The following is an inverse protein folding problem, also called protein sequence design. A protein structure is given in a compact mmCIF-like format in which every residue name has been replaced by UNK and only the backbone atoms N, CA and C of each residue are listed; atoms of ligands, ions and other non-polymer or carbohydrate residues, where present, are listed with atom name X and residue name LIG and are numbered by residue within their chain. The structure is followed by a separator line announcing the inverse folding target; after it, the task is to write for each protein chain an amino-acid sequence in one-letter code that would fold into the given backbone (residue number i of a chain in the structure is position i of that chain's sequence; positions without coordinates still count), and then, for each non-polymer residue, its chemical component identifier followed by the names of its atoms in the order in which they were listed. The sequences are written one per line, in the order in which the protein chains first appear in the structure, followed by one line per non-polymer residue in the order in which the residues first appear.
data_IF_804523717730
#
_entry.id   IF_804523717730
#
_cell.length_a   1.000
_cell.length_b   1.000
_cell.length_c   1.000
_cell.angle_alpha   90.00
_cell.angle_beta   90.00
_cell.angle_gamma   90.00
#
_symmetry.space_group_name_H-M   'P 1'
#
loop_
_entity.id
_entity.type
_entity.pdbx_description
1 polymer ?
#
# COMPACT_ATOMS: atom_id res chain seq x y z
N UNK A 1 56.49 17.26 -72.50
CA UNK A 1 57.93 17.63 -71.86
C UNK A 1 56.47 18.53 -70.49
N UNK A 2 56.49 17.49 -69.25
CA UNK A 2 57.15 18.02 -67.99
C UNK A 2 56.97 19.61 -67.37
N UNK A 3 56.35 20.13 -66.73
CA UNK A 3 56.29 19.79 -64.84
C UNK A 3 54.88 20.43 -64.20
N UNK A 4 54.12 19.89 -63.99
CA UNK A 4 53.89 19.37 -62.63
C UNK A 4 54.17 20.56 -61.75
N UNK A 5 52.75 21.31 -60.61
CA UNK A 5 53.29 21.83 -59.49
C UNK A 5 51.72 21.15 -58.58
N UNK A 6 51.70 20.71 -57.68
CA UNK A 6 51.06 20.39 -56.34
C UNK A 6 50.51 20.96 -56.00
N UNK A 7 49.30 21.76 -55.20
CA UNK A 7 48.31 21.96 -53.78
C UNK A 7 47.55 21.93 -53.45
N UNK A 8 47.60 20.90 -52.46
CA UNK A 8 46.29 20.63 -51.83
C UNK A 8 46.17 21.12 -50.62
N UNK A 9 45.32 21.74 -50.26
CA UNK A 9 44.51 22.10 -49.16
C UNK A 9 43.17 21.76 -48.54
N UNK A 10 42.15 20.65 -47.48
CA UNK A 10 41.35 20.55 -47.30
C UNK A 10 40.46 21.58 -47.52
N UNK A 11 39.31 22.15 -48.17
CA UNK A 11 37.70 22.67 -47.86
C UNK A 11 37.18 21.62 -46.41
N UNK A 12 37.09 21.13 -45.31
CA UNK A 12 36.60 21.34 -44.32
C UNK A 12 34.92 21.35 -44.63
N UNK A 13 34.75 20.39 -44.86
CA UNK A 13 33.04 19.89 -43.22
C UNK A 13 32.62 21.24 -42.98
N UNK A 14 31.43 21.52 -43.55
CA UNK A 14 30.73 22.10 -43.48
C UNK A 14 29.14 21.88 -44.00
N UNK A 15 28.78 20.86 -44.22
CA UNK A 15 27.31 20.49 -44.82
C UNK A 15 26.68 20.49 -44.04
N UNK A 16 26.53 22.11 -43.58
CA UNK A 16 25.26 22.67 -42.74
C UNK A 16 24.45 21.22 -42.25
N UNK A 17 24.00 20.91 -40.95
CA UNK A 17 22.97 20.59 -40.22
C UNK A 17 22.27 21.21 -39.96
N UNK A 18 21.59 22.17 -40.84
CA UNK A 18 20.27 22.88 -40.17
C UNK A 18 19.32 21.68 -39.86
N UNK A 19 19.85 21.04 -38.69
CA UNK A 19 18.93 20.72 -37.40
C UNK A 19 18.14 21.98 -37.41
N UNK A 20 17.12 22.27 -37.95
CA UNK A 20 16.01 23.43 -37.95
C UNK A 20 15.44 22.69 -36.62
N UNK A 21 15.81 23.21 -35.45
CA UNK A 21 14.91 22.89 -34.58
C UNK A 21 13.80 23.82 -34.61
N UNK A 22 12.95 22.42 -34.90
CA UNK A 22 11.62 22.88 -35.16
C UNK A 22 10.71 22.97 -33.71
N UNK A 23 10.65 24.65 -33.32
CA UNK A 23 10.51 25.16 -32.58
C UNK A 23 8.24 24.17 -32.53
N UNK A 24 8.18 23.38 -32.07
CA UNK A 24 7.02 22.97 -31.72
C UNK A 24 5.59 24.26 -31.75
N UNK A 25 5.66 24.00 -32.82
CA UNK A 25 4.35 25.43 -32.91
C UNK A 25 3.41 25.60 -31.74
N UNK A 26 3.87 26.80 -31.09
CA UNK A 26 2.74 26.64 -29.91
C UNK A 26 1.22 26.12 -30.08
N UNK A 27 0.84 25.60 -29.45
CA UNK A 27 -0.40 24.86 -29.59
C UNK A 27 -1.45 26.60 -29.96
N UNK A 28 -2.59 26.34 -30.71
CA UNK A 28 -3.63 27.60 -30.73
C UNK A 28 -4.40 27.62 -29.44
N UNK A 29 -4.34 28.61 -29.00
CA UNK A 29 -5.09 28.87 -27.53
C UNK A 29 -6.31 28.67 -28.01
N UNK A 30 -6.94 28.72 -28.80
CA UNK A 30 -8.19 28.82 -29.00
C UNK A 30 -8.86 27.49 -29.47
N UNK A 31 -8.07 26.62 -29.99
CA UNK A 31 -8.01 25.16 -30.03
C UNK A 31 -7.85 24.18 -28.91
N UNK A 32 -7.39 24.79 -27.43
CA UNK A 32 -7.00 23.83 -26.15
C UNK A 32 -8.21 23.99 -26.08
N UNK A 33 -8.55 22.60 -25.74
CA UNK A 33 -9.49 21.88 -24.78
C UNK A 33 -9.16 22.01 -22.98
N UNK A 34 -9.54 23.24 -22.81
CA UNK A 34 -9.64 23.13 -21.38
C UNK A 34 -10.56 22.39 -20.35
N UNK A 35 -10.01 22.00 -19.21
CA UNK A 35 -10.88 21.43 -18.31
C UNK A 35 -12.02 21.71 -17.69
N UNK A 36 -12.76 20.94 -18.01
CA UNK A 36 -14.71 21.25 -17.40
C UNK A 36 -14.96 21.19 -15.82
N UNK A 37 -13.82 20.12 -15.48
CA UNK A 37 -13.89 19.94 -14.19
C UNK A 37 -12.39 20.20 -13.58
N UNK A 38 -12.67 20.32 -11.77
CA UNK A 38 -11.27 20.13 -10.82
C UNK A 38 -10.23 18.92 -11.35
N UNK A 39 -9.45 19.60 -11.28
CA UNK A 39 -8.31 17.84 -11.18
C UNK A 39 -8.38 18.04 -9.16
N UNK A 40 -8.67 16.66 -9.37
CA UNK A 40 -8.38 16.59 -7.98
C UNK A 40 -7.58 16.59 -7.01
N UNK A 41 -7.66 17.32 -5.53
CA UNK A 41 -5.82 17.14 -4.99
C UNK A 41 -6.10 16.26 -3.95
N UNK A 42 -5.31 15.44 -4.54
CA UNK A 42 -5.38 13.60 -3.78
C UNK A 42 -6.49 13.11 -3.41
N UNK A 43 -6.84 12.03 -2.85
CA UNK A 43 -8.24 11.27 -2.62
C UNK A 43 -8.83 11.68 -1.84
N UNK A 44 -10.21 11.94 -2.37
CA UNK A 44 -11.61 12.42 -1.57
C UNK A 44 -11.46 11.17 0.00
N UNK A 45 -11.33 11.80 1.49
CA UNK A 45 -11.72 11.04 2.47
C UNK A 45 -13.72 11.20 2.31
N UNK A 46 -14.14 10.15 2.63
CA UNK A 46 -15.47 9.88 2.85
C UNK A 46 -15.71 9.64 4.27
N UNK A 47 -17.16 9.82 4.41
CA UNK A 47 -17.67 9.27 5.98
C UNK A 47 -18.86 7.82 5.53
N UNK A 48 -18.83 7.17 6.45
CA UNK A 48 -20.23 6.31 6.56
C UNK A 48 -20.32 5.74 7.69
N UNK A 49 -21.64 5.72 8.41
CA UNK A 49 -22.31 5.24 9.43
C UNK A 49 -22.63 3.75 9.24
N UNK A 50 -22.10 3.06 10.14
CA UNK A 50 -22.56 1.81 10.32
C UNK A 50 -23.97 1.93 11.22
N UNK A 51 -24.35 0.09 10.64
CA UNK A 51 -25.65 0.35 11.55
C UNK A 51 -25.71 0.43 13.17
N UNK A 52 -24.40 -0.15 13.64
CA UNK A 52 -24.38 -0.02 15.15
C UNK A 52 -24.27 1.62 15.37
N UNK A 53 -23.86 2.62 14.41
CA UNK A 53 -23.71 4.17 14.58
C UNK A 53 -22.24 4.15 14.66
N UNK A 54 -21.24 3.34 14.33
CA UNK A 54 -19.78 3.85 13.74
C UNK A 54 -19.42 4.80 13.51
N UNK A 55 -18.92 5.43 12.94
CA UNK A 55 -18.62 6.90 11.55
C UNK A 55 -17.07 5.88 11.45
N UNK A 56 -17.04 5.31 10.50
CA UNK A 56 -15.93 5.05 9.61
C UNK A 56 -15.67 6.25 8.55
N UNK A 57 -13.85 6.12 8.34
CA UNK A 57 -13.80 7.02 6.93
C UNK A 57 -13.04 6.45 5.88
N UNK A 58 -13.17 6.34 4.78
CA UNK A 58 -13.01 5.95 3.34
C UNK A 58 -12.47 6.60 2.18
N UNK A 59 -11.37 5.96 1.44
CA UNK A 59 -11.17 6.63 0.22
C UNK A 59 -11.75 5.53 -0.40
N UNK A 60 -12.35 6.08 -1.81
CA UNK A 60 -13.06 5.02 -2.66
C UNK A 60 -12.27 6.00 -4.21
N UNK A 61 -11.41 4.98 -4.72
CA UNK A 61 -10.84 5.37 -5.76
C UNK A 61 -10.61 4.49 -7.24
N UNK A 62 -11.48 4.80 -8.15
CA UNK A 62 -11.38 3.92 -9.50
C UNK A 62 -12.93 4.04 -9.92
N UNK A 63 -13.43 3.46 -10.84
CA UNK A 63 -14.20 2.96 -11.66
C UNK A 63 -15.62 2.36 -11.11
N UNK A 64 -16.35 2.09 -10.85
CA UNK A 64 -17.57 1.18 -9.88
C UNK A 64 -17.70 -0.40 -10.72
N UNK A 65 -17.10 -0.32 -12.23
CA UNK A 65 -17.53 -1.42 -13.03
C UNK A 65 -15.71 -2.26 -13.07
N UNK A 66 -14.69 -1.57 -11.93
CA UNK A 66 -13.31 -1.89 -11.89
C UNK A 66 -13.54 -3.17 -10.78
N UNK A 67 -11.94 -3.71 -10.66
CA UNK A 67 -12.14 -4.95 -9.91
C UNK A 67 -11.45 -4.31 -8.40
N UNK A 68 -12.40 -4.52 -7.82
CA UNK A 68 -11.99 -3.74 -6.37
C UNK A 68 -10.78 -4.34 -5.36
N UNK A 69 -10.13 -3.76 -5.36
CA UNK A 69 -9.05 -4.03 -3.94
C UNK A 69 -9.41 -3.25 -2.08
N UNK A 70 -9.63 -4.22 -1.44
CA UNK A 70 -9.45 -3.54 -0.18
C UNK A 70 -8.25 -3.43 0.69
N UNK A 71 -7.51 -2.19 0.63
CA UNK A 71 -6.76 -1.76 1.15
C UNK A 71 -6.62 -1.34 2.98
N UNK A 72 -5.79 -2.30 3.57
CA UNK A 72 -5.75 -2.28 4.98
C UNK A 72 -4.02 -1.79 5.00
N UNK A 73 -3.62 -0.47 5.32
CA UNK A 73 -2.40 0.14 5.37
C UNK A 73 -1.61 -0.97 7.08
N UNK A 74 -0.41 -0.36 6.81
CA UNK A 74 0.65 -0.69 8.33
C UNK A 74 0.26 -0.10 9.68
N UNK A 75 1.08 0.02 10.45
CA UNK A 75 0.81 0.81 11.99
C UNK A 75 0.41 2.17 11.98
N UNK A 76 -0.34 2.30 12.45
CA UNK A 76 -0.47 3.97 12.35
C UNK A 76 -0.82 4.85 11.30
N UNK A 77 -1.18 3.50 10.42
CA UNK A 77 -1.91 4.83 9.39
C UNK A 77 -3.51 4.43 9.32
N UNK A 78 -4.05 5.50 8.66
CA UNK A 78 -4.96 6.07 7.98
C UNK A 78 -5.19 5.85 6.98
N UNK A 79 -6.23 6.29 6.19
CA UNK A 79 -6.82 6.37 4.36
C UNK A 79 -6.00 6.83 3.54
N UNK A 80 -5.19 7.52 3.83
CA UNK A 80 -4.07 7.85 3.19
C UNK A 80 -2.87 7.36 3.00
N UNK A 81 -2.82 5.96 3.70
CA UNK A 81 -2.20 4.42 3.35
C UNK A 81 -2.61 4.47 1.74
N UNK A 82 -3.59 4.80 1.09
CA UNK A 82 -3.76 4.97 -0.38
C UNK A 82 -3.04 5.42 -1.38
N UNK A 83 -2.17 6.99 -1.12
CA UNK A 83 -1.47 7.56 -1.22
C UNK A 83 -0.27 7.33 -1.57
N UNK A 84 0.43 6.51 -0.52
CA UNK A 84 1.54 5.60 -0.83
C UNK A 84 1.54 4.70 -1.80
N UNK A 85 0.46 4.38 -2.31
CA UNK A 85 0.93 3.55 -3.37
C UNK A 85 0.64 4.20 -4.82
N UNK A 86 0.53 5.33 -4.60
CA UNK A 86 -0.08 5.93 -6.09
C UNK A 86 1.13 6.37 -6.84
N UNK A 87 2.27 6.05 -6.62
CA UNK A 87 3.31 6.44 -7.40
C UNK A 87 3.35 5.62 -8.67
N UNK A 88 2.17 4.09 -8.64
CA UNK A 88 1.87 3.34 -9.69
C UNK A 88 0.09 3.83 -10.15
N UNK A 89 -0.49 5.02 -10.51
CA UNK A 89 -1.58 4.60 -10.19
C UNK A 89 -1.73 4.67 -12.07
N UNK A 90 -0.92 5.06 -13.28
CA UNK A 90 -0.82 4.58 -14.00
C UNK A 90 -1.01 3.54 -14.70
N UNK A 91 -0.41 2.38 -13.55
CA UNK A 91 -0.66 0.77 -14.06
C UNK A 91 -1.49 0.23 -13.04
N UNK A 92 -1.88 0.78 -12.14
CA UNK A 92 -3.22 0.66 -11.30
C UNK A 92 -4.64 0.70 -12.31
N UNK A 93 -4.24 2.08 -12.65
CA UNK A 93 -5.74 2.59 -13.64
C UNK A 93 -5.66 1.50 -15.08
N UNK A 94 -4.40 1.26 -15.68
CA UNK A 94 -4.67 0.25 -16.96
C UNK A 94 -4.68 -1.17 -16.77
N UNK A 95 -4.46 -1.65 -15.40
CA UNK A 95 -5.27 -3.12 -14.73
C UNK A 95 -6.68 -2.56 -14.35
N UNK A 96 -7.48 -1.52 -14.36
CA UNK A 96 -8.93 -1.92 -13.71
C UNK A 96 -8.91 -2.31 -12.28
N UNK A 97 -8.29 -1.39 -11.63
CA UNK A 97 -8.28 -1.69 -10.39
C UNK A 97 -8.69 -0.57 -9.38
N UNK A 98 -10.28 -0.86 -8.65
CA UNK A 98 -11.08 0.38 -7.92
C UNK A 98 -9.98 -0.41 -6.34
N UNK A 99 -9.75 1.03 -5.62
CA UNK A 99 -8.77 0.79 -4.50
C UNK A 99 -10.21 1.30 -3.46
N UNK A 100 -10.57 0.70 -2.36
CA UNK A 100 -11.27 0.83 -1.22
C UNK A 100 -10.22 1.10 -0.22
N UNK A 101 -10.08 1.82 0.76
CA UNK A 101 -9.42 2.19 1.77
C UNK A 101 -9.91 2.39 3.24
N UNK A 102 -10.19 1.80 4.11
CA UNK A 102 -10.94 1.82 5.06
C UNK A 102 -10.00 2.55 6.45
N UNK A 103 -9.96 3.70 7.16
CA UNK A 103 -9.82 3.71 8.38
C UNK A 103 -9.52 3.00 9.10
N UNK A 104 -8.74 2.21 10.12
CA UNK A 104 -8.63 2.03 11.75
C UNK A 104 -9.15 2.74 12.34
N UNK A 105 -10.04 2.07 13.64
CA UNK A 105 -10.36 2.34 15.05
C UNK A 105 -9.29 3.34 15.06
N UNK A 106 -9.57 4.93 15.96
CA UNK A 106 -8.92 5.61 15.97
C UNK A 106 -7.68 6.37 15.56
N UNK A 107 -7.78 5.99 14.05
CA UNK A 107 -6.48 6.67 13.21
C UNK A 107 -7.11 7.91 12.75
N UNK A 108 -6.48 8.49 12.35
CA UNK A 108 -6.78 9.53 10.94
C UNK A 108 -8.39 10.09 12.02
N UNK A 109 -9.32 10.45 10.96
CA UNK A 109 -11.00 11.00 11.27
C UNK A 109 -11.68 10.02 11.93
N UNK A 110 -11.04 9.14 11.64
CA UNK A 110 -11.89 7.65 12.47
C UNK A 110 -11.74 7.91 13.66
N UNK A 111 -12.59 8.12 14.94
CA UNK A 111 -12.82 8.10 16.28
C UNK A 111 -12.17 7.01 17.31
N UNK A 112 -12.06 7.40 18.04
CA UNK A 112 -11.06 5.82 18.73
C UNK A 112 -12.30 4.91 19.53
N UNK A 113 -13.19 3.99 18.99
CA UNK A 113 -14.32 3.60 19.53
C UNK A 113 -14.49 2.23 19.52
N UNK A 114 -13.26 1.43 20.79
CA UNK A 114 -13.08 -0.19 20.79
C UNK A 114 -14.02 -0.82 20.81
N UNK A 115 -14.06 -2.07 20.52
CA UNK A 115 -15.47 -2.75 21.43
C UNK A 115 -14.76 -3.36 22.49
N UNK A 116 -15.61 -3.71 23.52
CA UNK A 116 -15.39 -4.29 24.81
C UNK A 116 -15.81 -6.28 24.53
N UNK A 117 -15.59 -6.86 25.75
CA UNK A 117 -15.43 -8.67 25.51
C UNK A 117 -16.83 -9.28 24.78
N UNK A 118 -18.02 -7.75 24.64
CA UNK A 118 -19.25 -8.37 24.26
C UNK A 118 -19.52 -7.94 23.25
N UNK A 119 -18.48 -7.44 22.65
CA UNK A 119 -18.52 -6.51 21.29
C UNK A 119 -19.45 -5.12 20.99
N UNK A 120 -19.61 -4.99 21.92
CA UNK A 120 -19.92 -3.73 22.28
C UNK A 120 -19.44 -2.46 21.97
N UNK A 121 -19.73 -1.19 21.05
CA UNK A 121 -18.96 -0.24 21.36
C UNK A 121 -18.65 0.26 22.57
N UNK A 122 -17.20 1.04 22.77
CA UNK A 122 -17.14 2.06 23.72
C UNK A 122 -16.89 3.23 23.34
N UNK A 123 -17.76 4.17 23.74
CA UNK A 123 -17.09 5.32 22.99
C UNK A 123 -16.41 6.36 22.95
N UNK A 124 -16.26 7.16 22.50
CA UNK A 124 -14.59 7.74 22.35
C UNK A 124 -14.01 8.95 23.41
N UNK A 125 -15.50 9.16 24.09
CA UNK A 125 -15.38 9.84 25.30
C UNK A 125 -15.54 9.71 26.83
N UNK A 126 -15.58 8.59 26.78
CA UNK A 126 -15.94 7.30 27.79
C UNK A 126 -14.92 7.42 29.04
N UNK A 127 -13.94 8.21 28.78
CA UNK A 127 -12.56 8.08 29.81
C UNK A 127 -11.97 6.72 29.82
N UNK A 128 -10.73 6.66 30.12
CA UNK A 128 -9.57 5.75 30.33
C UNK A 128 -10.14 4.66 31.00
N UNK A 129 -10.62 5.05 32.28
CA UNK A 129 -11.35 3.70 32.47
C UNK A 129 -11.99 2.61 31.82
N UNK A 130 -12.96 3.32 30.94
CA UNK A 130 -14.21 2.58 30.64
C UNK A 130 -13.28 1.87 29.18
N UNK A 131 -12.56 2.91 28.30
CA UNK A 131 -11.48 2.69 27.25
C UNK A 131 -11.01 1.42 27.38
N UNK A 132 -10.45 1.08 28.75
CA UNK A 132 -9.42 -0.09 29.59
C UNK A 132 -10.25 -1.27 29.50
N UNK A 133 -11.52 -1.28 29.24
CA UNK A 133 -12.16 -2.18 28.67
C UNK A 133 -12.35 -3.14 27.57
N UNK A 134 -11.47 -1.98 26.60
CA UNK A 134 -11.51 -2.77 25.15
C UNK A 134 -10.64 -4.08 25.30
N UNK A 135 -11.61 -4.74 24.39
CA UNK A 135 -11.16 -6.37 24.12
C UNK A 135 -9.94 -6.04 22.11
N UNK A 136 -9.12 -6.36 22.38
CA UNK A 136 -8.54 -6.32 21.38
C UNK A 136 -9.16 -7.21 20.15
N UNK A 137 -9.37 -8.19 20.56
CA UNK A 137 -10.17 -9.17 19.17
C UNK A 137 -11.09 -8.52 18.71
N UNK A 138 -12.16 -8.38 19.85
CA UNK A 138 -13.47 -7.64 19.30
C UNK A 138 -13.54 -6.39 18.55
N UNK A 139 -12.11 -5.81 18.86
CA UNK A 139 -12.26 -4.14 18.02
C UNK A 139 -11.59 -4.76 17.08
N UNK A 140 -10.39 -5.53 16.85
CA UNK A 140 -10.77 -6.45 15.29
C UNK A 140 -11.98 -7.14 14.63
N UNK A 141 -12.65 -7.72 15.10
CA UNK A 141 -13.60 -8.07 14.69
C UNK A 141 -14.49 -6.88 14.37
N UNK A 142 -14.89 -5.80 14.83
CA UNK A 142 -15.95 -4.65 14.34
C UNK A 142 -14.96 -4.27 13.23
N UNK A 143 -14.15 -4.21 13.22
CA UNK A 143 -13.31 -3.21 12.38
C UNK A 143 -13.82 -4.23 10.50
N UNK A 144 -13.44 -5.37 10.76
CA UNK A 144 -13.92 -6.37 9.51
C UNK A 144 -15.70 -6.57 9.13
N UNK A 145 -16.30 -6.45 10.54
CA UNK A 145 -17.92 -5.91 10.33
C UNK A 145 -17.97 -4.64 9.43
N UNK A 146 -17.04 -3.48 9.97
CA UNK A 146 -17.69 -1.75 9.12
C UNK A 146 -17.22 -2.00 7.66
N UNK A 147 -15.79 -2.57 7.62
CA UNK A 147 -15.43 -2.80 6.19
C UNK A 147 -16.78 -3.50 5.33
N UNK A 148 -17.06 -4.80 5.53
CA UNK A 148 -17.53 -5.58 4.96
C UNK A 148 -19.41 -4.71 4.93
N UNK A 149 -19.82 -4.04 5.71
CA UNK A 149 -21.17 -3.05 5.91
C UNK A 149 -20.83 -1.72 5.02
N UNK A 150 -19.46 -1.39 5.18
CA UNK A 150 -19.08 -0.63 3.92
C UNK A 150 -19.58 -0.96 2.57
N UNK A 151 -18.63 -1.99 2.49
CA UNK A 151 -18.40 -2.61 0.75
C UNK A 151 -20.40 -3.42 0.73
N UNK A 152 -21.02 -3.87 1.55
CA UNK A 152 -22.18 -3.21 0.77
C UNK A 152 -23.30 -1.75 0.31
N UNK A 153 -22.86 -1.12 1.78
CA UNK A 153 -23.38 0.46 0.30
C UNK A 153 -22.75 0.48 -0.37
N UNK A 154 -21.07 0.25 -1.07
CA UNK A 154 -20.78 0.79 -1.68
C UNK A 154 -21.10 -0.38 -3.25
N UNK A 155 -22.00 -1.08 -2.58
CA UNK A 155 -22.74 -2.54 -3.93
C UNK A 155 -21.35 -3.14 -4.15
N UNK A 156 -20.01 -3.66 -3.20
CA UNK A 156 -19.12 -4.53 -3.88
C UNK A 156 -19.64 -5.94 -3.41
N UNK A 157 -19.98 -6.75 -4.43
CA UNK A 157 -19.91 -8.10 -3.78
C UNK A 157 -19.00 -8.72 -3.73
N UNK A 158 -18.07 -8.50 -4.61
CA UNK A 158 -16.54 -9.27 -4.68
C UNK A 158 -15.31 -8.14 -5.18
N UNK A 159 -14.90 -8.69 -3.96
CA UNK A 159 -13.33 -8.15 -4.17
C UNK A 159 -11.95 -8.87 -3.47
N UNK A 160 -10.84 -8.54 -3.69
CA UNK A 160 -9.43 -8.67 -3.39
C UNK A 160 -8.79 -7.92 -2.11
N UNK A 161 -8.14 -8.37 -1.13
CA UNK A 161 -7.76 -7.78 0.21
C UNK A 161 -6.57 -7.70 0.15
N UNK A 162 -5.61 -6.44 0.03
CA UNK A 162 -4.59 -6.31 0.77
C UNK A 162 -3.76 -5.93 2.01
N UNK A 163 -3.32 -6.48 2.62
CA UNK A 163 -2.68 -6.48 4.09
C UNK A 163 -1.31 -5.67 3.93
N UNK A 164 -1.07 -4.65 4.46
CA UNK A 164 0.48 -4.45 4.47
C UNK A 164 0.98 -4.28 6.03
N UNK A 165 1.94 -4.83 6.14
CA UNK A 165 2.59 -4.47 7.92
C UNK A 165 1.69 -5.16 9.20
N UNK A 166 1.31 -4.04 9.65
CA UNK A 166 -0.07 -4.43 11.28
C UNK A 166 -1.03 -4.60 10.25
N UNK A 167 -1.05 -4.47 9.23
CA UNK A 167 -2.57 -4.64 9.02
C UNK A 167 -2.81 -6.06 8.31
N UNK A 168 -2.55 -7.32 8.38
CA UNK A 168 -2.31 -8.82 8.25
C UNK A 168 -3.34 -9.00 9.50
N UNK A 169 -3.49 -8.99 10.87
CA UNK A 169 -4.31 -9.34 11.57
C UNK A 169 -5.75 -9.07 10.94
N UNK A 170 -5.83 -8.01 10.89
CA UNK A 170 -7.38 -7.15 10.06
C UNK A 170 -8.03 -7.35 8.65
N UNK A 171 -6.77 -8.08 8.16
CA UNK A 171 -6.91 -8.22 6.33
C UNK A 171 -7.63 -10.15 6.68
N UNK A 172 -6.52 -10.93 7.63
CA UNK A 172 -7.34 -12.30 8.08
C UNK A 172 -8.79 -11.70 8.30
N UNK A 173 -9.05 -11.00 9.24
CA UNK A 173 -10.23 -11.29 10.25
C UNK A 173 -11.18 -10.34 8.80
N UNK A 174 -11.48 -9.75 7.81
CA UNK A 174 -12.06 -9.44 6.77
C UNK A 174 -12.71 -10.71 5.87
N UNK A 175 -11.33 -11.17 5.92
CA UNK A 175 -11.60 -12.47 4.67
C UNK A 175 -12.02 -13.88 5.25
N UNK A 176 -11.80 -13.79 6.61
CA UNK A 176 -12.40 -14.96 7.89
C UNK A 176 -14.25 -14.45 7.53
N UNK A 177 -14.86 -13.38 7.65
CA UNK A 177 -16.13 -13.16 7.77
C UNK A 177 -16.75 -12.68 6.21
N UNK A 178 -15.42 -12.39 5.23
CA UNK A 178 -16.44 -12.60 4.08
C UNK A 178 -16.46 -13.63 2.86
N UNK A 179 -15.67 -14.63 3.76
CA UNK A 179 -15.89 -15.67 2.92
C UNK A 179 -15.92 -15.74 1.59
N UNK A 180 -16.87 -16.58 1.14
CA UNK A 180 -17.07 -16.11 -0.48
C UNK A 180 -17.22 -15.40 -1.63
N UNK A 181 -17.30 -13.87 -0.98
CA UNK A 181 -16.55 -12.81 -0.81
C UNK A 181 -15.56 -12.47 -2.07
N UNK A 182 -14.58 -13.00 -1.46
CA UNK A 182 -13.22 -13.01 -1.28
C UNK A 182 -12.71 -13.47 -2.87
N UNK A 183 -12.07 -12.60 -3.59
CA UNK A 183 -11.34 -12.84 -5.05
C UNK A 183 -9.88 -13.29 -5.21
N UNK A 184 -9.12 -12.74 -3.65
CA UNK A 184 -7.69 -13.33 -3.55
C UNK A 184 -7.45 -12.32 -2.61
N UNK A 185 -6.67 -12.97 -1.87
CA UNK A 185 -5.65 -12.36 -0.06
C UNK A 185 -4.56 -12.07 -0.79
N UNK A 186 -4.14 -10.98 -0.06
CA UNK A 186 -2.38 -10.58 -0.59
C UNK A 186 -2.11 -10.11 1.12
N UNK A 187 -1.17 -10.43 1.27
CA UNK A 187 0.04 -10.01 2.27
C UNK A 187 1.24 -9.81 2.08
N UNK A 188 1.24 -8.56 1.98
CA UNK A 188 2.77 -7.91 1.98
C UNK A 188 3.40 -7.38 3.45
N UNK A 189 4.96 -8.18 3.42
CA UNK A 189 5.03 -7.78 4.60
C UNK A 189 4.29 -7.69 6.13
N UNK A 190 3.11 -8.75 5.98
CA UNK A 190 2.13 -8.66 6.99
C UNK A 190 2.47 -9.30 7.92
N UNK A 191 2.10 -8.56 9.25
CA UNK A 191 2.40 -9.56 10.50
C UNK A 191 1.02 -10.60 10.82
N UNK A 192 1.52 -12.13 10.93
CA UNK A 192 0.43 -13.04 11.09
C UNK A 192 0.14 -12.93 13.00
N UNK A 193 1.08 -12.84 13.66
CA UNK A 193 1.06 -12.99 15.51
C UNK A 193 2.45 -12.74 15.74
N UNK A 194 2.35 -11.83 16.36
CA UNK A 194 3.92 -11.50 17.66
C UNK A 194 3.48 -12.18 18.68
N UNK A 195 5.14 -12.43 19.33
CA UNK A 195 4.96 -12.76 21.59
C UNK A 195 4.41 -11.68 21.83
N UNK A 196 4.17 -11.92 22.69
CA UNK A 196 3.42 -11.35 23.66
C UNK A 196 4.20 -10.61 24.19
N UNK A 197 4.02 -9.12 25.05
CA UNK A 197 4.65 -7.92 25.42
C UNK A 197 3.38 -7.00 26.15
N UNK A 198 3.96 -5.88 26.36
CA UNK A 198 3.45 -4.96 27.18
C UNK A 198 2.24 -4.63 26.28
N UNK A 199 0.89 -4.51 26.24
CA UNK A 199 -0.62 -4.33 25.88
C UNK A 199 -1.22 -3.13 26.28
N UNK A 200 -1.86 -3.31 25.81
CA UNK A 200 -3.25 -1.69 26.11
C UNK A 200 -4.03 -2.22 27.00
N UNK A 201 -4.31 -1.69 28.06
CA UNK A 201 -4.32 0.17 28.20
C UNK A 201 -3.04 0.48 29.36
N UNK A 202 -1.79 -0.46 29.33
CA UNK A 202 -0.82 -0.09 30.30
C UNK A 202 -0.33 1.54 29.61
N UNK A 203 -0.17 2.14 30.89
CA UNK A 203 -0.12 3.40 30.91
C UNK A 203 1.40 3.67 30.70
N UNK A 204 2.25 2.88 30.71
CA UNK A 204 3.73 3.19 30.51
C UNK A 204 3.81 2.77 28.47
N UNK A 205 3.27 1.94 28.47
CA UNK A 205 2.94 1.32 27.08
C UNK A 205 2.65 2.35 26.13
N UNK A 206 1.09 3.42 26.79
CA UNK A 206 0.49 4.14 25.68
C UNK A 206 1.45 5.53 25.97
N UNK A 207 2.13 5.99 27.19
CA UNK A 207 3.38 6.62 26.67
C UNK A 207 4.18 6.54 25.86
N UNK A 208 5.06 5.12 25.87
CA UNK A 208 5.89 4.84 24.86
C UNK A 208 5.29 5.39 23.41
N UNK A 209 4.17 4.93 22.96
CA UNK A 209 3.46 5.24 21.71
C UNK A 209 3.42 6.60 21.50
N UNK A 210 2.95 7.45 22.78
CA UNK A 210 2.71 8.48 22.06
C UNK A 210 3.87 9.39 21.70
N UNK A 211 4.91 9.20 22.65
CA UNK A 211 6.31 9.06 22.13
C UNK A 211 6.70 9.30 21.04
N UNK A 212 6.74 7.79 20.49
CA UNK A 212 6.31 7.41 19.10
C UNK A 212 6.19 8.19 17.87
N UNK A 213 4.85 8.55 17.99
CA UNK A 213 3.82 9.13 17.39
C UNK A 213 3.48 10.48 17.09
N UNK A 214 3.72 11.17 18.36
CA UNK A 214 3.88 12.58 18.48
C UNK A 214 4.86 13.63 17.29
N UNK A 215 5.60 12.72 17.28
CA UNK A 215 6.63 12.91 15.81
C UNK A 215 6.60 12.31 14.52
N UNK A 216 5.93 12.87 13.70
CA UNK A 216 5.34 11.96 12.13
C UNK A 216 6.40 11.82 11.52
N UNK A 217 7.41 12.76 11.47
CA UNK A 217 8.80 12.79 10.64
C UNK A 217 9.94 11.60 11.12
N UNK A 218 9.64 11.11 12.62
CA UNK A 218 10.42 10.04 13.22
C UNK A 218 9.73 8.74 13.01
N UNK A 219 8.51 8.61 13.26
CA UNK A 219 7.49 7.58 13.17
C UNK A 219 7.82 7.23 11.47
N UNK A 220 7.65 7.65 10.63
CA UNK A 220 7.56 6.86 9.07
C UNK A 220 9.17 7.60 8.50
N UNK A 221 10.33 7.69 8.98
CA UNK A 221 11.25 8.27 8.25
C UNK A 221 11.98 6.62 7.60
N UNK A 222 11.62 6.48 6.32
CA UNK A 222 12.07 5.85 5.45
C UNK A 222 12.91 5.64 4.55
N UNK A 223 14.12 7.28 5.09
CA UNK A 223 14.97 7.65 3.96
C UNK A 223 16.24 6.64 4.04
N UNK A 224 16.77 6.52 3.12
CA UNK A 224 17.91 5.64 2.22
C UNK A 224 17.33 4.11 1.99
N UNK A 225 16.11 3.85 2.35
CA UNK A 225 15.61 2.75 2.09
C UNK A 225 14.67 2.86 0.36
N UNK A 226 14.29 1.88 0.09
CA UNK A 226 13.79 1.61 -1.62
C UNK A 226 12.41 2.57 -1.81
N UNK A 227 11.64 3.16 -0.59
CA UNK A 227 10.89 4.03 -0.43
C UNK A 227 11.08 5.17 -0.60
N UNK A 228 12.19 5.38 -0.17
CA UNK A 228 13.08 6.83 -0.46
C UNK A 228 13.48 6.92 -2.51
N UNK A 229 13.64 5.97 -2.85
CA UNK A 229 13.95 6.49 -4.21
C UNK A 229 12.76 6.73 -5.29
N UNK A 230 11.51 6.92 -4.70
CA UNK A 230 10.00 6.94 -5.20
C UNK A 230 10.12 8.74 -4.89
N UNK A 231 9.42 9.32 -6.16
CA UNK A 231 9.56 11.03 -5.90
C UNK A 231 8.59 11.47 -4.80
N UNK A 232 8.82 12.03 -4.15
CA UNK A 232 7.33 12.58 -2.81
C UNK A 232 7.10 11.86 -1.98
N UNK A 233 7.43 10.83 -1.75
CA UNK A 233 7.16 9.40 -1.18
C UNK A 233 7.54 9.90 0.38
N UNK A 234 8.17 10.49 0.70
CA UNK A 234 8.50 10.47 2.10
C UNK A 234 8.09 11.72 2.64
N UNK A 235 8.03 12.39 2.27
CA UNK A 235 6.79 13.68 2.60
C UNK A 235 5.37 13.29 2.54
N UNK A 236 5.19 12.59 1.33
CA UNK A 236 3.67 11.71 1.66
C UNK A 236 3.33 10.96 3.05
N UNK A 237 4.58 10.23 3.23
CA UNK A 237 4.73 9.12 4.53
C UNK A 237 4.43 10.22 5.75
N UNK A 238 5.33 11.50 5.99
CA UNK A 238 4.92 12.48 6.63
C UNK A 238 3.58 13.10 6.94
N UNK A 239 2.83 13.08 5.76
CA UNK A 239 1.55 13.87 5.58
C UNK A 239 0.71 12.92 6.31
N UNK A 240 0.83 11.37 6.11
CA UNK A 240 -0.10 10.56 6.42
C UNK A 240 -0.02 10.41 7.97
N UNK A 241 1.27 10.21 8.11
CA UNK A 241 1.67 10.04 9.82
C UNK A 241 0.93 11.13 10.40
N UNK A 242 1.15 12.25 10.11
CA UNK A 242 0.57 13.76 10.32
C UNK A 242 -1.16 13.83 10.56
N UNK A 243 -1.53 12.83 9.57
CA UNK A 243 -3.36 12.95 9.41
C UNK A 243 -3.59 12.01 10.02
N UNK A 244 -2.91 11.10 10.38
CA UNK A 244 -3.16 9.93 11.36
C UNK A 244 -3.58 9.67 12.59
N UNK A 245 -2.56 10.95 13.31
CA UNK A 245 -2.31 11.34 14.34
C UNK A 245 -3.21 12.73 15.22
N UNK A 246 -3.18 13.43 14.20
CA UNK A 246 -3.67 14.73 14.67
C UNK A 246 -4.73 16.02 13.97
N UNK A 247 -5.03 14.73 12.60
CA UNK A 247 -6.38 15.67 11.79
C UNK A 247 -7.81 16.24 12.41
N UNK A 248 -8.04 15.04 13.46
CA UNK A 248 -9.16 15.40 14.36
C UNK A 248 -9.26 16.19 15.47
N UNK A 249 -7.83 16.79 15.52
CA UNK A 249 -7.48 17.79 16.90
C UNK A 249 -7.12 16.76 18.26
N UNK A 250 -6.91 15.18 17.50
CA UNK A 250 -6.43 14.20 18.86
C UNK A 250 -5.10 14.33 19.47
N UNK A 251 -4.04 15.00 19.05
CA UNK A 251 -2.92 15.55 19.95
C UNK A 251 -2.16 14.07 20.20
N UNK A 252 -2.32 12.97 19.02
CA UNK A 252 -1.65 11.96 18.78
C UNK A 252 -1.24 11.66 20.08
N UNK A 253 -3.03 11.43 20.12
CA UNK A 253 -3.50 9.98 21.26
C UNK A 253 -3.01 8.70 20.80
N UNK A 254 -2.49 7.99 21.78
CA UNK A 254 -1.55 7.01 21.78
C UNK A 254 -2.73 5.34 21.59
N UNK A 255 -4.04 5.64 22.45
CA UNK A 255 -4.72 4.77 22.21
C UNK A 255 -5.22 4.15 21.07
N UNK A 256 -5.25 4.40 20.22
CA UNK A 256 -5.59 3.71 18.71
C UNK A 256 -4.06 2.87 17.90
N UNK A 257 -3.18 3.21 18.13
CA UNK A 257 -1.67 2.81 18.32
C UNK A 257 -1.24 1.49 19.34
N UNK A 258 -1.47 1.91 20.08
CA UNK A 258 -1.56 1.27 21.46
C UNK A 258 -2.30 -0.53 21.18
N UNK A 259 -3.59 -0.34 20.98
CA UNK A 259 -4.65 -0.66 20.64
C UNK A 259 -4.06 -1.69 19.65
N UNK A 260 -3.67 -1.13 18.01
CA UNK A 260 -3.47 -1.81 16.94
C UNK A 260 -1.92 -2.56 16.72
N UNK A 261 -0.92 -2.32 18.38
CA UNK A 261 0.10 -2.83 18.14
C UNK A 261 -0.60 -4.35 19.10
N UNK A 262 -1.27 -3.89 20.39
CA UNK A 262 -1.80 -4.70 20.65
C UNK A 262 -2.53 -6.05 20.06
N UNK A 263 -3.40 -5.52 19.38
CA UNK A 263 -4.30 -6.93 17.92
C UNK A 263 -2.49 -7.68 17.50
N UNK A 264 -1.37 -7.50 17.34
CA UNK A 264 -0.65 -7.78 16.54
C UNK A 264 0.22 -9.20 17.68
N UNK A 265 -0.31 -9.21 18.92
CA UNK A 265 0.23 -10.06 19.76
C UNK A 265 -1.39 -11.56 20.06
N UNK A 266 -2.21 -10.61 19.73
CA UNK A 266 -3.47 -11.34 20.15
C UNK A 266 -3.36 -12.66 19.07
N UNK A 267 -4.13 -13.87 19.40
CA UNK A 267 -4.06 -14.54 18.51
C UNK A 267 -4.85 -14.26 17.08
N UNK A 268 -4.51 -15.07 15.93
CA UNK A 268 -4.41 -14.42 14.24
C UNK A 268 -5.86 -15.17 14.15
N UNK A 269 -6.55 -14.17 13.58
CA UNK A 269 -7.97 -14.90 12.96
C UNK A 269 -8.06 -16.30 12.50
N UNK A 270 -8.40 -17.24 12.59
CA UNK A 270 -9.10 -18.00 12.00
C UNK A 270 -9.47 -18.32 10.22
N UNK A 271 -8.18 -18.36 9.29
CA UNK A 271 -8.65 -18.25 7.92
C UNK A 271 -8.71 -20.03 7.26
N UNK A 272 -8.48 -20.86 8.20
CA UNK A 272 -8.63 -22.12 7.64
C UNK A 272 -9.26 -22.09 6.45
N UNK A 273 -10.62 -21.96 6.33
CA UNK A 273 -11.80 -21.84 5.78
C UNK A 273 -12.01 -20.94 4.34
N UNK A 274 -10.84 -20.30 4.39
CA UNK A 274 -10.73 -19.13 2.82
C UNK A 274 -10.32 -20.36 2.06
N UNK A 275 -10.69 -20.59 1.01
CA UNK A 275 -10.47 -20.95 -0.42
C UNK A 275 -9.88 -19.90 -1.43
N UNK A 276 -9.89 -18.25 -1.45
CA UNK A 276 -9.21 -17.74 -2.02
C UNK A 276 -8.01 -18.08 -2.67
N UNK A 277 -7.37 -17.82 -4.00
CA UNK A 277 -5.72 -17.88 -3.67
C UNK A 277 -5.47 -16.30 -3.09
N UNK A 278 -3.64 -17.04 -2.20
CA UNK A 278 -3.17 -16.49 -1.52
C UNK A 278 -1.54 -15.90 -2.26
N UNK A 279 -1.37 -15.01 -2.12
CA UNK A 279 -0.51 -14.41 -2.10
C UNK A 279 0.71 -13.46 -1.26
N UNK A 280 2.10 -13.91 -1.60
CA UNK A 280 2.46 -13.07 0.02
C UNK A 280 3.71 -12.59 -1.03
N UNK A 281 4.24 -11.63 0.08
CA UNK A 281 5.06 -10.45 -0.59
C UNK A 281 6.16 -9.67 0.68
N UNK A 282 7.47 -10.90 0.75
CA UNK A 282 8.05 -10.27 1.69
C UNK A 282 9.80 -10.15 1.28
N UNK A 283 10.52 -9.30 1.85
CA UNK A 283 11.73 -9.13 2.26
C UNK A 283 12.69 -10.12 2.88
N UNK A 284 13.72 -11.04 2.67
CA UNK A 284 14.62 -11.56 3.17
C UNK A 284 14.98 -11.57 4.23
N UNK A 285 15.64 -9.36 4.42
CA UNK A 285 16.19 -8.99 4.74
C UNK A 285 15.24 -8.41 5.87
N UNK A 286 14.32 -8.42 6.08
CA UNK A 286 12.98 -7.00 6.80
C UNK A 286 13.19 -7.66 8.27
N UNK A 287 13.93 -7.38 8.89
CA UNK A 287 14.25 -7.72 10.53
C UNK A 287 12.49 -7.44 11.65
N UNK A 288 11.25 -6.52 10.95
CA UNK A 288 10.45 -6.42 11.57
C UNK A 288 9.62 -7.50 11.35
N UNK A 289 9.48 -7.91 9.94
CA UNK A 289 8.28 -8.87 9.54
C UNK A 289 9.07 -10.01 8.38
N UNK A 290 9.91 -10.58 9.68
CA UNK A 290 10.68 -11.56 8.58
C UNK A 290 9.59 -12.66 7.96
N UNK A 291 10.22 -13.58 7.06
CA UNK A 291 9.73 -15.08 6.36
C UNK A 291 8.96 -15.74 7.02
N UNK A 292 9.22 -15.91 8.88
CA UNK A 292 8.15 -16.41 9.52
C UNK A 292 6.84 -16.12 9.55
N UNK A 293 6.74 -15.02 9.63
CA UNK A 293 5.51 -14.69 10.08
C UNK A 293 4.41 -14.41 8.46
N UNK A 294 5.44 -14.68 6.86
CA UNK A 294 4.73 -15.39 5.95
C UNK A 294 4.32 -17.11 6.35
N UNK A 295 5.42 -17.40 6.94
CA UNK A 295 5.11 -19.00 6.61
C UNK A 295 3.89 -19.47 7.66
N UNK A 296 3.52 -18.35 8.86
CA UNK A 296 2.76 -18.60 9.40
C UNK A 296 1.19 -18.48 8.89
N UNK A 297 1.38 -17.69 7.69
CA UNK A 297 -0.13 -17.30 7.20
C UNK A 297 -0.09 -18.58 5.80
N UNK A 298 0.65 -18.37 5.20
CA UNK A 298 0.78 -19.48 4.51
C UNK A 298 0.30 -21.25 5.13
N UNK A 299 0.71 -21.23 6.56
CA UNK A 299 0.18 -22.55 7.61
C UNK A 299 -1.30 -22.49 7.63
N UNK A 300 -2.06 -21.10 8.29
CA UNK A 300 -3.13 -20.83 7.94
C UNK A 300 -4.09 -21.43 7.65
N UNK A 301 -3.90 -20.96 6.15
CA UNK A 301 -4.66 -21.15 4.69
C UNK A 301 -4.97 -22.45 4.49
N UNK A 302 -5.29 -23.14 5.30
CA UNK A 302 -5.30 -24.75 4.44
C UNK A 302 -6.09 -25.23 3.32
N UNK A 303 -7.61 -24.61 3.46
CA UNK A 303 -8.08 -24.42 2.01
C UNK A 303 -7.76 -24.12 1.08
N UNK A 304 -6.75 -22.65 0.96
CA UNK A 304 -6.23 -22.47 0.12
C UNK A 304 -5.79 -23.44 -1.06
N UNK A 305 -6.47 -23.54 -2.54
CA UNK A 305 -4.92 -24.35 -3.43
C UNK A 305 -4.07 -23.74 -4.34
N UNK A 306 -4.14 -22.37 -3.98
CA UNK A 306 -3.41 -21.55 -4.44
C UNK A 306 -2.52 -20.60 -4.24
N UNK A 307 -1.68 -21.00 -3.30
CA UNK A 307 -0.83 -19.77 -2.73
C UNK A 307 0.44 -19.88 -3.59
N UNK A 308 1.03 -18.16 -3.60
CA UNK A 308 1.97 -17.87 -4.27
C UNK A 308 2.67 -17.32 -3.74
N UNK A 309 4.35 -17.28 -3.04
CA UNK A 309 4.56 -16.78 -2.05
C UNK A 309 6.07 -16.06 -3.58
N UNK A 310 5.97 -14.73 -3.19
CA UNK A 310 6.89 -13.39 -3.55
C UNK A 310 7.94 -13.57 -2.64
N UNK A 311 8.97 -14.29 -2.91
CA UNK A 311 9.74 -13.93 -2.03
C UNK A 311 11.10 -13.44 -2.75
N UNK A 312 11.88 -12.16 -1.51
CA UNK A 312 12.99 -11.68 -2.30
C UNK A 312 14.09 -11.42 -1.45
N UNK A 313 15.10 -11.89 -1.70
CA UNK A 313 16.39 -12.67 -0.89
C UNK A 313 17.32 -11.14 -0.48
N UNK A 314 17.14 -9.81 -1.09
CA UNK A 314 17.89 -8.74 -0.68
C UNK A 314 16.68 -7.22 -0.48
N UNK A 315 15.63 -7.31 0.02
CA UNK A 315 14.45 -6.54 0.23
C UNK A 315 14.44 -6.68 1.83
N UNK A 316 14.29 -5.27 2.85
CA UNK A 316 13.58 -5.10 4.06
C UNK A 316 12.52 -4.66 3.86
N UNK A 317 12.33 -4.37 4.69
CA UNK A 317 10.67 -4.06 5.10
C UNK A 317 9.59 -3.30 4.30
N UNK A 318 10.34 -2.56 3.25
CA UNK A 318 9.60 -1.50 2.42
C UNK A 318 9.02 -2.04 0.99
N UNK A 319 9.65 -3.68 0.90
CA UNK A 319 9.49 -4.31 -0.32
C UNK A 319 7.71 -4.23 -1.10
N UNK A 320 7.45 -4.34 -0.39
CA UNK A 320 5.67 -3.48 -0.84
C UNK A 320 5.64 -2.42 -1.93
N UNK A 321 6.31 -1.54 -1.88
CA UNK A 321 6.56 -0.33 -2.34
C UNK A 321 7.70 -0.30 -3.49
N UNK A 322 8.43 -1.46 -3.49
CA UNK A 322 9.57 -1.63 -4.02
C UNK A 322 8.56 -2.75 -5.23
N UNK A 323 7.83 -3.31 -4.70
CA UNK A 323 7.14 -4.42 -6.02
C UNK A 323 5.77 -4.43 -5.90
N UNK A 324 5.24 -3.02 -5.61
CA UNK A 324 3.28 -2.71 -5.45
C UNK A 324 2.95 -2.63 -7.13
N UNK A 325 3.81 -2.74 -8.07
CA UNK A 325 3.41 -3.11 -9.44
C UNK A 325 3.16 -4.26 -9.52
N UNK A 326 3.93 -5.23 -8.82
CA UNK A 326 3.76 -7.00 -8.94
C UNK A 326 2.12 -7.35 -8.08
N UNK A 327 2.43 -6.59 -7.45
CA UNK A 327 1.30 -6.78 -6.33
C UNK A 327 0.02 -6.30 -7.59
N UNK A 328 -0.46 -4.86 -8.12
CA UNK A 328 -1.19 -4.55 -8.56
C UNK A 328 -1.63 -6.08 -9.76
N UNK A 329 -0.23 -6.71 -10.33
CA UNK A 329 -0.41 -7.26 -11.63
C UNK A 329 -1.88 -8.57 -10.76
N UNK A 330 -0.65 -9.09 -9.50
CA UNK A 330 -1.47 -10.08 -9.06
C UNK A 330 -3.53 -10.03 -8.39
N UNK A 331 -3.38 -9.41 -8.10
CA UNK A 331 -4.38 -8.93 -7.83
C UNK A 331 -5.98 -8.46 -9.20
N UNK A 332 -5.10 -8.22 -9.94
CA UNK A 332 -6.10 -7.94 -11.87
C UNK A 332 -6.14 -9.47 -12.24
N UNK A 333 -5.47 -10.73 -11.15
CA UNK A 333 -5.82 -12.22 -11.66
C UNK A 333 -4.49 -12.21 -12.74
N UNK A 334 -3.50 -12.19 -12.67
CA UNK A 334 -2.43 -12.39 -13.41
C UNK A 334 -1.16 -12.78 -12.36
N UNK A 335 -1.43 -13.78 -12.07
CA UNK A 335 -0.56 -14.19 -10.61
C UNK A 335 0.67 -15.43 -11.27
N UNK A 336 0.44 -15.66 -12.53
CA UNK A 336 1.18 -16.64 -13.11
C UNK A 336 2.40 -15.92 -14.01
N UNK A 337 2.63 -14.60 -14.28
CA UNK A 337 2.88 -13.45 -14.95
C UNK A 337 4.11 -12.91 -13.87
N UNK A 338 5.01 -11.60 -13.99
CA UNK A 338 5.74 -11.29 -13.81
C UNK A 338 5.75 -9.47 -14.39
N UNK A 339 5.62 -8.47 -13.95
CA UNK A 339 6.29 -7.12 -14.41
C UNK A 339 7.98 -7.42 -14.33
N UNK A 340 8.29 -7.03 -15.17
CA UNK A 340 9.61 -6.80 -15.20
C UNK A 340 9.87 -5.67 -16.20
N UNK A 341 11.18 -4.75 -15.83
CA UNK A 341 12.16 -3.82 -16.49
C UNK A 341 12.91 -4.25 -17.80
N UNK A 342 12.60 -4.28 -19.10
CA UNK A 342 14.50 -4.85 -19.78
C UNK A 342 14.13 -4.23 -21.09
N UNK A 343 15.17 -3.51 -21.69
CA UNK A 343 15.43 -2.65 -22.70
C UNK A 343 15.11 -1.80 -22.61
N UNK A 344 14.87 -0.82 -21.88
CA UNK A 344 13.97 0.81 -22.07
C UNK A 344 12.49 0.27 -21.62
N UNK A 345 12.03 -0.94 -21.53
CA UNK A 345 10.14 -0.58 -21.29
C UNK A 345 9.93 -1.96 -20.04
N UNK A 346 8.45 -1.36 -19.40
CA UNK A 346 8.01 -2.17 -18.59
C UNK A 346 7.58 -3.51 -19.75
N UNK A 347 7.31 -4.76 -19.23
CA UNK A 347 6.65 -5.86 -20.14
C UNK A 347 6.64 -7.01 -18.71
N UNK A 348 5.29 -7.59 -19.32
CA UNK A 348 4.61 -8.59 -18.45
C UNK A 348 5.18 -10.08 -19.23
N UNK A 349 5.23 -10.65 -18.21
CA UNK A 349 6.25 -12.38 -18.79
C UNK A 349 5.37 -13.10 -18.05
N UNK A 350 5.51 -14.49 -18.68
CA UNK A 350 4.95 -15.62 -17.82
C UNK A 350 6.12 -15.76 -17.03
N UNK A 351 5.50 -16.19 -15.49
CA UNK A 351 6.48 -16.66 -14.78
C UNK A 351 7.63 -17.54 -14.93
N UNK A 352 7.15 -18.85 -15.38
CA UNK A 352 7.97 -19.25 -16.40
C UNK A 352 9.47 -18.68 -17.07
N UNK A 353 9.37 -17.96 -17.63
CA UNK A 353 10.33 -16.99 -18.27
C UNK A 353 11.40 -15.97 -17.84
N UNK A 354 11.03 -15.92 -16.49
CA UNK A 354 11.90 -14.82 -15.28
C UNK A 354 13.52 -15.72 -15.68
N UNK A 355 13.68 -16.77 -14.96
CA UNK A 355 15.04 -17.06 -15.33
C UNK A 355 15.97 -16.51 -16.53
N UNK A 356 15.38 -16.51 -17.24
CA UNK A 356 15.92 -16.60 -18.82
C UNK A 356 16.21 -15.08 -19.05
N UNK A 357 15.14 -13.92 -19.06
CA UNK A 357 15.30 -12.67 -19.03
C UNK A 357 15.92 -11.73 -17.69
N UNK A 358 16.31 -12.68 -16.89
CA UNK A 358 17.11 -11.85 -15.20
C UNK A 358 18.53 -12.42 -16.07
N UNK A 359 19.04 -13.89 -16.91
CA UNK A 359 20.47 -13.83 -17.35
C UNK A 359 20.53 -12.23 -18.29
N UNK A 360 19.70 -12.23 -18.87
CA UNK A 360 19.73 -11.04 -20.03
C UNK A 360 19.84 -9.88 -19.50
N UNK A 361 19.55 -9.49 -17.92
CA UNK A 361 19.98 -8.28 -17.53
C UNK A 361 18.40 -7.31 -16.86
N UNK A 362 17.47 -8.20 -17.49
CA UNK A 362 15.95 -7.79 -16.96
C UNK A 362 15.86 -7.67 -15.13
N UNK A 363 15.53 -6.61 -14.49
CA UNK A 363 15.37 -6.36 -13.71
C UNK A 363 13.65 -6.34 -13.20
N UNK A 364 13.31 -6.99 -12.29
CA UNK A 364 12.16 -6.91 -11.44
C UNK A 364 11.01 -5.95 -11.13
N UNK A 365 9.83 -5.85 -11.63
CA UNK A 365 9.04 -4.49 -11.72
C UNK A 365 9.30 -3.00 -13.21
N UNK A 366 8.39 -2.12 -12.64
CA UNK A 366 8.39 -1.55 -13.89
C UNK A 366 9.81 -0.85 -14.39
N UNK A 367 10.32 -0.27 -15.50
CA UNK A 367 11.43 0.49 -15.92
C UNK A 367 12.11 1.67 -15.10
N UNK A 368 11.28 2.31 -14.41
CA UNK A 368 11.52 3.29 -13.62
C UNK A 368 12.50 2.91 -12.45
N UNK A 369 12.34 1.75 -11.76
CA UNK A 369 13.79 1.19 -11.01
C UNK A 369 14.65 0.84 -11.33
N UNK A 370 15.25 1.02 -12.77
CA UNK A 370 16.20 1.00 -13.28
C UNK A 370 17.16 2.11 -12.85
N UNK A 371 16.57 3.24 -12.83
CA UNK A 371 16.99 4.60 -12.65
C UNK A 371 16.84 5.38 -11.34
N UNK A 372 15.75 4.73 -10.50
CA UNK A 372 15.82 5.32 -9.61
C UNK A 372 16.66 5.50 -8.84
N UNK A 373 16.65 6.92 -7.98
CA UNK A 373 17.91 7.29 -6.99
C UNK A 373 16.71 8.11 -6.25
N UNK A 374 17.33 7.88 -4.53
CA UNK A 374 16.79 8.73 -3.57
C UNK A 374 17.16 9.83 -4.33
N UNK A 375 16.14 11.80 -3.96
CA UNK A 375 16.35 12.90 -4.51
C UNK A 375 17.81 13.57 -3.87
N UNK A 376 18.10 14.25 -4.70
CA UNK A 376 19.37 14.75 -4.52
C UNK A 376 18.98 16.06 -3.16
N UNK A 377 19.92 15.91 -2.41
CA UNK A 377 19.56 17.36 -1.30
C UNK A 377 19.87 18.53 -2.33
#
# INVERSE_FOLDING_TARGET
MKRLCVAFCLATVFALLLATSASAARPNPTKMKLPKNFSHIGAPVHSFTTASGHVVHYVDQGKKSWRTLVLVGGGGTGVRAFELTEFTRALRNKLNIRVVCVERNGLGMTKFEPADTSGEMIPHDAGDDALALADPVKTREMYAENVIELLDHLGINRFSVLGISAGGPYTGEIVRQAGARVRSVHFAVAVNQRAAGAQYPDPAYLANRRNAIINPMVWWDMTGTTADMIPGWQERAYEEASWSAFVRGQDADPHAVAMDYTILQMTAPDVSMVTAPVFTYYGAKDPSVPYAERDKWVAAFTSSRKITQRNYPDRVHDVQYRHYDQILLDVAGYGDYRIIGFKGQTRVIPQAKWPSFRKRGAILGIWAWKNAKPPVD
#
